data_IF_725683703497
#
_entry.id   IF_725683703497
#
_cell.length_a   1.000
_cell.length_b   1.000
_cell.length_c   1.000
_cell.angle_alpha   90.00
_cell.angle_beta   90.00
_cell.angle_gamma   90.00
#
_symmetry.space_group_name_H-M   'P 1'
#
loop_
_entity.id
_entity.type
_entity.pdbx_description
1 polymer ?
#
# COMPACT_ATOMS: atom_id res chain seq x y z
N UNK A 1 -7.94 10.07 -10.21
CA UNK A 1 -6.86 9.52 -10.56
C UNK A 1 -5.90 8.42 -11.08
N UNK A 2 -6.18 7.11 -11.08
CA UNK A 2 -5.12 6.15 -11.25
C UNK A 2 -3.93 6.42 -12.20
N UNK A 3 -2.62 6.01 -11.62
CA UNK A 3 -1.28 5.92 -12.85
C UNK A 3 -0.16 5.37 -11.51
N UNK A 4 0.90 5.28 -12.58
CA UNK A 4 1.52 4.90 -12.02
C UNK A 4 2.99 5.71 -11.09
N UNK A 5 3.69 5.25 -10.31
CA UNK A 5 4.31 5.61 -9.28
C UNK A 5 5.69 6.14 -10.27
N UNK A 6 6.88 7.03 -10.60
CA UNK A 6 7.30 7.30 -11.04
C UNK A 6 9.03 7.79 -9.79
N UNK A 7 10.29 7.64 -10.20
CA UNK A 7 10.69 8.72 -8.92
C UNK A 7 11.29 9.95 -9.28
N UNK A 8 10.09 10.67 -9.86
CA UNK A 8 9.85 12.32 -9.80
C UNK A 8 8.71 12.49 -8.62
N UNK A 9 8.07 11.18 -8.07
CA UNK A 9 7.42 11.11 -7.51
C UNK A 9 7.65 11.28 -5.57
N UNK A 10 8.94 10.87 -5.67
CA UNK A 10 9.61 10.04 -4.71
C UNK A 10 9.08 11.35 -3.41
N UNK A 11 9.34 12.56 -3.56
CA UNK A 11 9.16 13.28 -2.54
C UNK A 11 7.28 13.43 -1.62
N UNK A 12 6.67 13.35 -2.68
CA UNK A 12 5.38 13.18 -2.44
C UNK A 12 4.94 12.03 -1.77
N UNK A 13 5.86 10.77 -2.40
CA UNK A 13 5.61 9.39 -1.37
C UNK A 13 6.30 9.34 0.01
N UNK A 14 7.50 10.19 0.02
CA UNK A 14 7.92 10.48 1.26
C UNK A 14 7.11 10.99 2.37
N UNK A 15 6.92 11.92 1.66
CA UNK A 15 5.35 13.11 2.56
C UNK A 15 4.23 12.00 3.22
N UNK A 16 3.78 11.54 2.09
CA UNK A 16 2.76 10.46 2.25
C UNK A 16 2.88 9.51 3.49
N UNK A 17 3.88 8.69 3.17
CA UNK A 17 4.73 7.65 4.20
C UNK A 17 5.06 8.37 5.62
N UNK A 18 5.15 10.08 5.76
CA UNK A 18 5.60 9.88 7.24
C UNK A 18 4.32 10.59 7.58
N UNK A 19 3.53 11.55 7.11
CA UNK A 19 1.92 12.11 7.55
C UNK A 19 1.04 11.10 7.97
N UNK A 20 1.11 9.82 6.94
CA UNK A 20 -0.12 9.09 6.76
C UNK A 20 0.10 7.11 7.48
N UNK A 21 1.67 6.90 7.50
CA UNK A 21 2.25 5.74 8.21
C UNK A 21 3.18 5.80 9.07
N UNK A 22 3.32 7.24 9.37
CA UNK A 22 4.46 7.78 10.70
C UNK A 22 6.02 6.58 10.48
N UNK A 23 6.13 6.77 8.86
CA UNK A 23 7.44 6.29 8.39
C UNK A 23 8.31 7.59 8.11
N UNK A 24 9.39 8.06 8.91
CA UNK A 24 10.28 9.14 8.61
C UNK A 24 11.44 8.79 7.69
N UNK A 25 11.27 9.08 6.06
CA UNK A 25 12.11 8.33 5.44
C UNK A 25 12.98 9.59 4.60
N UNK A 26 13.86 9.17 4.58
CA UNK A 26 14.79 9.95 3.61
C UNK A 26 14.30 9.81 1.77
N UNK A 27 14.43 10.84 1.30
CA UNK A 27 13.84 10.87 -0.09
C UNK A 27 14.36 9.88 -1.24
N UNK A 28 15.70 10.44 -0.87
CA UNK A 28 16.93 9.35 -1.75
C UNK A 28 17.11 8.20 -1.31
N UNK A 29 16.33 7.72 -0.53
CA UNK A 29 16.19 6.12 0.02
C UNK A 29 14.49 5.96 -0.70
N UNK A 30 13.75 6.72 -0.68
CA UNK A 30 12.07 6.18 -1.31
C UNK A 30 12.53 6.69 -2.88
N UNK A 31 13.53 7.01 -3.63
CA UNK A 31 13.77 6.90 -4.78
C UNK A 31 14.85 5.51 -5.26
N UNK A 32 15.48 5.03 -4.91
CA UNK A 32 16.12 4.09 -4.80
C UNK A 32 14.83 2.99 -4.78
N UNK A 33 13.79 3.08 -3.66
CA UNK A 33 12.85 2.08 -3.67
C UNK A 33 11.93 2.35 -4.82
N UNK A 34 11.61 3.07 -5.18
CA UNK A 34 10.57 3.31 -6.65
C UNK A 34 11.21 2.47 -7.62
N UNK A 35 12.21 3.06 -8.11
CA UNK A 35 13.18 2.69 -9.24
C UNK A 35 13.40 1.00 -9.15
N UNK A 36 13.96 0.29 -8.04
CA UNK A 36 14.08 -0.94 -7.67
C UNK A 36 12.29 -1.77 -7.61
N UNK A 37 11.44 -1.12 -6.70
CA UNK A 37 10.46 -2.12 -6.88
C UNK A 37 9.48 -1.76 -7.83
N UNK A 38 9.41 -0.53 -8.63
CA UNK A 38 8.32 -0.56 -9.56
C UNK A 38 9.19 -1.30 -10.77
N UNK A 39 10.15 -1.49 -11.22
CA UNK A 39 10.57 -2.82 -12.18
C UNK A 39 10.42 -4.30 -11.89
N UNK A 40 10.01 -3.84 -10.51
CA UNK A 40 9.67 -5.68 -10.20
C UNK A 40 8.42 -5.89 -10.43
N UNK A 41 7.82 -6.05 -11.35
CA UNK A 41 6.52 -6.42 -11.55
C UNK A 41 5.55 -7.66 -11.15
N UNK A 42 6.85 -8.62 -11.06
CA UNK A 42 6.55 -10.02 -10.50
C UNK A 42 6.41 -10.15 -9.56
N UNK A 43 6.89 -9.57 -8.31
CA UNK A 43 6.67 -9.21 -7.03
C UNK A 43 5.88 -8.01 -6.50
N UNK A 44 5.67 -7.10 -7.24
CA UNK A 44 5.25 -5.37 -6.28
C UNK A 44 4.75 -5.26 -7.37
N UNK A 45 3.02 -4.80 -6.72
CA UNK A 45 1.73 -4.18 -7.44
C UNK A 45 2.17 -2.75 -7.00
N UNK A 46 1.85 -1.83 -7.56
CA UNK A 46 2.23 -0.80 -7.16
C UNK A 46 1.16 0.24 -7.98
N UNK A 47 0.15 1.10 -6.57
CA UNK A 47 -1.16 2.25 -7.89
C UNK A 47 -0.62 3.08 -7.09
N UNK A 48 -0.69 4.08 -7.93
CA UNK A 48 -0.71 5.53 -7.46
C UNK A 48 -2.16 6.29 -7.74
N UNK A 49 -2.39 7.05 -7.26
CA UNK A 49 -3.58 8.43 -7.05
C UNK A 49 -2.92 9.16 -7.25
N UNK A 50 -3.54 10.44 -8.06
CA UNK A 50 -2.80 11.78 -8.45
C UNK A 50 -3.85 12.57 -8.43
N UNK A 51 -3.75 13.87 -7.52
CA UNK A 51 -4.52 14.83 -7.76
C UNK A 51 -4.82 15.21 -8.97
N UNK A 52 -6.20 15.84 -9.78
CA UNK A 52 -6.55 15.80 -10.84
C UNK A 52 -6.11 17.77 -11.50
N UNK A 53 -5.52 18.72 -10.33
CA UNK A 53 -5.54 20.05 -10.43
C UNK A 53 -3.72 19.96 -10.49
N UNK A 54 -2.91 19.28 -9.39
CA UNK A 54 -1.73 19.09 -9.23
C UNK A 54 -1.00 18.41 -9.94
N UNK A 55 -1.40 17.42 -10.56
CA UNK A 55 -0.79 16.19 -10.41
C UNK A 55 0.16 15.23 -9.54
N UNK A 56 -0.18 15.76 -8.69
CA UNK A 56 0.62 15.65 -7.49
C UNK A 56 0.03 13.79 -6.88
N UNK A 57 0.94 12.95 -7.09
CA UNK A 57 0.19 11.59 -5.96
C UNK A 57 -0.10 11.95 -4.77
N UNK A 58 -0.95 11.48 -4.27
CA UNK A 58 -1.76 12.42 -2.96
C UNK A 58 -2.38 11.01 -2.57
N UNK A 59 -2.16 9.82 -2.96
CA UNK A 59 -2.31 8.22 -1.96
C UNK A 59 -1.50 6.97 -3.25
N UNK A 60 -1.22 6.08 -2.56
CA UNK A 60 -0.88 4.58 -2.82
C UNK A 60 -1.04 3.61 -2.44
N UNK A 61 -1.66 2.35 -3.10
CA UNK A 61 -1.21 1.02 -2.49
C UNK A 61 0.02 0.19 -3.31
N UNK A 62 0.33 -0.48 -1.97
CA UNK A 62 1.84 -1.13 -2.53
C UNK A 62 1.41 -2.60 -2.16
N UNK A 63 1.70 -3.43 -2.76
CA UNK A 63 0.88 -4.82 -2.47
C UNK A 63 2.19 -5.88 -3.19
N UNK A 64 2.29 -7.13 -2.07
CA UNK A 64 3.68 -7.70 -2.88
C UNK A 64 3.32 -9.03 -3.01
N UNK A 65 3.33 -9.99 -3.70
CA UNK A 65 2.79 -11.13 -4.00
C UNK A 65 3.14 -12.28 -2.87
N UNK A 66 2.46 -13.01 -2.36
CA UNK A 66 2.88 -13.80 -0.99
C UNK A 66 2.18 -15.07 -1.35
N UNK A 67 2.95 -16.04 -0.98
CA UNK A 67 2.51 -17.42 -0.97
C UNK A 67 3.68 -18.15 -0.50
N UNK A 68 3.07 -19.60 -0.23
CA UNK A 68 3.37 -20.41 1.21
C UNK A 68 3.58 -21.79 0.99
N UNK A 69 4.07 -22.55 1.25
CA UNK A 69 3.94 -23.93 1.18
C UNK A 69 2.46 -24.32 1.39
N UNK A 70 1.83 -23.67 2.19
CA UNK A 70 0.88 -24.20 2.47
C UNK A 70 -0.68 -22.86 2.06
N UNK A 71 0.28 -21.99 0.99
CA UNK A 71 -1.43 -21.03 0.62
C UNK A 71 -1.14 -21.01 -0.54
N UNK A 72 -2.72 -20.67 -1.18
CA UNK A 72 -2.55 -20.37 -2.71
C UNK A 72 -1.62 -18.84 -2.72
N UNK A 73 -1.74 -17.93 -4.16
CA UNK A 73 -1.51 -17.19 -4.39
C UNK A 73 -2.02 -16.04 -3.90
N UNK A 74 -1.52 -15.62 -3.15
CA UNK A 74 -2.28 -13.88 -2.56
C UNK A 74 -1.68 -12.42 -2.76
N UNK A 75 -2.15 -11.60 -2.25
CA UNK A 75 -1.08 -10.54 -2.14
C UNK A 75 -0.86 -10.12 -0.51
N UNK A 76 0.16 -9.22 -0.26
CA UNK A 76 0.57 -9.27 1.01
C UNK A 76 0.66 -7.43 0.74
N UNK A 77 -0.30 -6.56 1.55
CA UNK A 77 -0.50 -5.24 1.43
C UNK A 77 0.64 -4.59 2.30
N UNK A 78 1.56 -4.11 1.61
CA UNK A 78 2.89 -3.16 2.35
C UNK A 78 2.46 -1.84 2.96
N UNK A 79 1.68 -1.16 1.88
CA UNK A 79 1.03 0.23 2.76
C UNK A 79 0.17 0.47 1.67
N UNK A 80 -0.90 1.06 2.13
CA UNK A 80 -1.61 2.24 2.06
C UNK A 80 -1.97 3.14 2.48
N UNK A 81 -2.07 4.17 1.70
CA UNK A 81 -1.80 5.75 2.48
C UNK A 81 -2.25 6.56 1.38
N UNK A 82 -3.23 7.77 1.73
CA UNK A 82 -3.59 8.87 1.56
C UNK A 82 -2.92 10.20 2.10
N UNK A 83 -3.10 11.10 1.47
CA UNK A 83 -2.39 12.29 2.25
C UNK A 83 -3.71 12.86 3.05
N UNK A 84 -3.06 13.15 4.29
CA UNK A 84 -4.74 13.34 5.28
C UNK A 84 -5.65 15.03 4.54
N UNK A 85 -5.04 15.66 3.38
CA UNK A 85 -5.48 16.61 3.18
C UNK A 85 -6.93 16.23 2.41
N UNK A 86 -6.63 14.93 1.59
CA UNK A 86 -7.63 14.22 0.54
C UNK A 86 -8.10 12.92 1.50
N UNK A 87 -8.16 13.06 2.38
CA UNK A 87 -8.83 11.93 3.17
C UNK A 87 -10.09 12.38 3.24
N UNK A 88 -11.01 11.49 3.71
CA UNK A 88 -12.77 11.28 3.45
C UNK A 88 -13.41 11.31 2.14
N UNK A 89 -12.64 11.17 1.02
CA UNK A 89 -12.99 11.39 -0.47
C UNK A 89 -12.60 10.32 -0.86
N UNK A 90 -12.93 8.70 -0.23
CA UNK A 90 -13.23 7.86 -0.78
C UNK A 90 -11.76 7.11 -1.66
N UNK A 91 -11.05 8.09 -1.79
CA UNK A 91 -9.30 7.30 -2.49
C UNK A 91 -8.84 5.83 -1.98
N UNK A 92 -8.78 5.71 -0.83
CA UNK A 92 -8.32 4.72 -0.20
C UNK A 92 -9.51 3.31 -0.74
N UNK A 93 -10.42 3.80 -0.41
CA UNK A 93 -11.11 2.68 -1.16
C UNK A 93 -11.22 2.38 -2.77
N UNK A 94 -11.04 3.45 -3.44
CA UNK A 94 -10.91 3.48 -4.97
C UNK A 94 -9.38 2.40 -5.16
N UNK A 95 -8.52 2.76 -4.23
CA UNK A 95 -7.05 1.98 -4.57
C UNK A 95 -7.07 0.10 -4.36
N UNK A 96 -7.67 0.32 -3.24
CA UNK A 96 -8.13 -0.94 -2.88
C UNK A 96 -9.35 -1.60 -3.77
N UNK A 97 -10.34 -1.09 -4.13
CA UNK A 97 -10.91 -1.51 -5.60
C UNK A 97 -10.10 -2.06 -6.53
N UNK A 98 -9.09 -1.23 -6.81
CA UNK A 98 -8.34 -1.43 -8.06
C UNK A 98 -7.60 -1.90 -7.58
N UNK A 99 -6.81 -2.17 -6.94
CA UNK A 99 -6.27 -3.77 -6.38
C UNK A 99 -6.87 -4.83 -6.30
N UNK A 100 -7.90 -5.29 -5.61
CA UNK A 100 -8.84 -6.29 -5.90
C UNK A 100 -9.01 -6.70 -7.33
N UNK A 101 -9.68 -5.55 -8.37
CA UNK A 101 -9.81 -5.87 -9.65
C UNK A 101 -8.47 -6.32 -10.64
N UNK A 102 -7.56 -6.12 -10.03
CA UNK A 102 -5.99 -6.66 -10.01
C UNK A 102 -6.01 -8.44 -10.06
N UNK A 103 -6.37 -8.33 -8.60
CA UNK A 103 -5.80 -9.92 -8.00
C UNK A 103 -7.45 -10.58 -8.60
N UNK A 104 -8.24 -10.61 -9.24
CA UNK A 104 -9.45 -10.93 -9.65
C UNK A 104 -8.86 -11.50 -10.71
N UNK A 105 -8.44 -10.26 -12.07
CA UNK A 105 -7.91 -10.64 -13.15
C UNK A 105 -6.53 -11.38 -13.28
N UNK A 106 -5.70 -11.19 -12.47
CA UNK A 106 -4.64 -12.49 -12.41
C UNK A 106 -4.70 -13.86 -11.56
N UNK A 107 -5.84 -14.37 -11.08
CA UNK A 107 -6.38 -15.61 -10.84
C UNK A 107 -5.34 -15.20 -9.03
N UNK A 108 -5.80 -14.36 -8.50
CA UNK A 108 -4.84 -14.35 -6.91
C UNK A 108 -6.08 -14.46 -6.12
N UNK A 109 -5.56 -15.43 -5.31
CA UNK A 109 -7.20 -15.81 -3.81
C UNK A 109 -7.62 -14.76 -2.80
N UNK A 110 -6.61 -14.03 -2.08
CA UNK A 110 -6.56 -13.28 -1.37
C UNK A 110 -5.63 -12.20 -1.10
N UNK A 111 -6.33 -11.22 -0.55
CA UNK A 111 -5.42 -10.08 0.08
C UNK A 111 -5.63 -10.09 1.34
N UNK A 112 -4.35 -9.65 1.62
CA UNK A 112 -4.34 -9.93 3.47
C UNK A 112 -3.37 -8.59 3.77
N UNK A 113 -3.55 -8.04 5.04
CA UNK A 113 -2.04 -7.23 5.67
C UNK A 113 -2.17 -7.43 7.08
N UNK A 114 -1.47 -6.83 7.50
CA UNK A 114 -0.98 -6.28 8.78
C UNK A 114 -1.70 -4.74 9.13
N UNK A 115 -1.91 -4.41 10.27
CA UNK A 115 -2.06 -3.09 11.02
C UNK A 115 -1.97 -3.59 12.26
N UNK A 116 -1.13 -2.19 12.75
CA UNK A 116 -1.14 -2.13 14.41
C UNK A 116 -1.78 -2.20 15.05
N UNK A 117 -2.04 -2.30 16.30
CA UNK A 117 -2.83 -2.44 17.32
C UNK A 117 -3.69 -1.18 17.51
N UNK A 118 -3.02 -0.31 17.67
CA UNK A 118 -3.09 1.31 18.15
C UNK A 118 -3.88 1.66 16.91
N UNK A 119 -3.94 1.38 15.67
CA UNK A 119 -4.41 1.86 14.08
C UNK A 119 -5.35 1.65 14.22
N UNK A 120 -6.96 1.81 15.22
CA UNK A 120 -8.12 1.94 15.13
C UNK A 120 -8.64 2.37 13.82
N UNK A 121 -8.63 3.37 13.66
CA UNK A 121 -9.24 3.85 12.39
C UNK A 121 -9.20 3.23 10.94
N UNK A 122 -7.74 2.35 10.75
CA UNK A 122 -7.77 1.57 9.81
C UNK A 122 -8.53 0.30 10.23
N UNK A 123 -8.61 -0.53 11.22
CA UNK A 123 -9.26 -1.16 11.50
C UNK A 123 -10.60 -0.95 10.87
N UNK A 124 -11.36 -0.12 11.28
CA UNK A 124 -12.50 0.11 11.15
C UNK A 124 -12.96 -0.09 9.32
N UNK A 125 -11.58 1.06 8.66
CA UNK A 125 -11.88 1.01 7.17
C UNK A 125 -11.78 -0.08 6.73
N UNK A 126 -11.21 -0.84 7.59
CA UNK A 126 -10.99 -2.39 6.29
C UNK A 126 -11.74 -2.92 6.72
N UNK A 127 -12.49 -3.43 7.90
CA UNK A 127 -13.82 -3.91 8.21
C UNK A 127 -15.02 -3.12 6.97
N UNK A 128 -15.35 -1.71 7.01
CA UNK A 128 -15.85 -1.46 6.63
C UNK A 128 -16.26 -1.82 5.08
N UNK A 129 -14.88 -2.00 4.34
CA UNK A 129 -14.89 -2.55 2.97
C UNK A 129 -14.41 -3.63 2.78
N UNK A 130 -15.00 -4.70 4.05
CA UNK A 130 -15.07 -6.38 3.35
C UNK A 130 -14.08 -7.03 3.61
N UNK A 131 -12.68 -6.56 4.61
CA UNK A 131 -12.00 -7.35 5.34
C UNK A 131 -12.23 -8.19 6.92
N UNK A 132 -12.23 -9.04 6.95
CA UNK A 132 -12.13 -9.70 7.92
C UNK A 132 -10.71 -10.05 9.04
N UNK A 133 -10.94 -9.51 10.20
CA UNK A 133 -9.53 -9.50 10.98
C UNK A 133 -9.41 -11.22 11.59
N UNK A 134 -9.11 -12.22 10.90
CA UNK A 134 -9.16 -13.73 11.28
C UNK A 134 -8.13 -14.12 12.35
N UNK A 135 -7.33 -13.13 12.21
CA UNK A 135 -6.33 -13.11 13.63
C UNK A 135 -5.41 -11.87 14.47
N UNK A 136 -4.76 -12.09 15.15
CA UNK A 136 -3.54 -11.14 16.00
C UNK A 136 -2.83 -11.69 16.47
N UNK A 137 -1.78 -11.46 15.87
CA UNK A 137 -0.26 -11.84 15.61
C UNK A 137 1.17 -11.15 15.97
N UNK A 138 1.71 -11.55 17.35
CA UNK A 138 2.88 -10.77 17.22
C UNK A 138 4.25 -10.59 16.07
N UNK A 139 4.50 -9.59 16.10
CA UNK A 139 5.66 -9.25 14.99
C UNK A 139 7.23 -9.21 15.96
N UNK A 140 8.09 -10.19 15.22
CA UNK A 140 9.61 -10.67 15.81
C UNK A 140 10.18 -9.91 14.67
N UNK A 141 11.46 -9.46 14.98
CA UNK A 141 12.26 -8.48 14.47
C UNK A 141 13.81 -8.91 14.90
N UNK A 142 14.92 -8.88 14.37
CA UNK A 142 16.19 -8.91 14.62
C UNK A 142 16.64 -8.32 13.63
N UNK A 143 17.39 -6.80 13.53
CA UNK A 143 18.46 -6.13 13.21
C UNK A 143 19.67 -6.67 12.68
N UNK A 144 20.44 -6.72 11.03
CA UNK A 144 21.45 -7.13 11.38
C UNK A 144 22.05 -5.62 10.51
N UNK A 145 23.66 -5.43 11.65
CA UNK A 145 24.25 -4.38 10.83
C UNK A 145 24.98 -4.74 10.10
#
# INVERSE_FOLDING_TARGET
MFREINIEDAQEVAEICKVALDYDVDVENVKRQIEKLTNDKKQHIIIGYEDENTRKIIGFVHAQMYESFYSDLGLNILGLAVNPDFQGKGIGKKLMNKLEDYAVDNNISFIRLNSAMKREDAHNFYEHIGYTCDKVQKRFIKVFE
#
